data_IF_018512450661
#
_entry.id   IF_018512450661
#
_cell.length_a   1.000
_cell.length_b   1.000
_cell.length_c   1.000
_cell.angle_alpha   90.00
_cell.angle_beta   90.00
_cell.angle_gamma   90.00
#
_symmetry.space_group_name_H-M   'P 1'
#
loop_
_entity.id
_entity.type
_entity.pdbx_description
1 polymer ?
#
# COMPACT_ATOMS: atom_id res chain seq x y z
N UNK A 1 40.01 -29.22 22.53
CA UNK A 1 39.04 -29.37 21.79
C UNK A 1 37.32 -28.32 22.60
N UNK A 2 37.58 -27.52 23.41
CA UNK A 2 36.33 -26.65 23.78
C UNK A 2 36.21 -24.98 23.75
N UNK A 3 37.24 -24.73 22.85
CA UNK A 3 37.01 -23.06 22.53
C UNK A 3 36.67 -22.88 21.11
N UNK A 4 36.50 -23.63 20.30
CA UNK A 4 36.07 -23.31 18.77
C UNK A 4 34.76 -23.82 18.91
N UNK A 5 33.97 -24.73 19.96
CA UNK A 5 32.54 -24.81 19.83
C UNK A 5 31.66 -23.67 20.67
N UNK A 6 32.27 -22.74 21.20
CA UNK A 6 31.93 -21.44 21.77
C UNK A 6 31.92 -20.70 20.98
N UNK A 7 32.95 -19.90 20.30
CA UNK A 7 32.80 -19.21 18.74
C UNK A 7 31.83 -19.62 17.87
N UNK A 8 31.43 -20.62 17.75
CA UNK A 8 30.25 -21.22 16.64
C UNK A 8 29.17 -20.77 17.40
N UNK A 9 29.16 -20.70 18.36
CA UNK A 9 27.77 -20.63 19.52
C UNK A 9 27.86 -18.82 19.39
N UNK A 10 28.28 -18.15 19.19
CA UNK A 10 28.37 -17.06 19.10
C UNK A 10 27.93 -15.97 17.26
N UNK A 11 28.59 -16.93 16.47
CA UNK A 11 27.33 -16.44 15.29
C UNK A 11 26.23 -16.61 15.02
N UNK A 12 25.68 -17.63 15.88
CA UNK A 12 23.57 -17.79 16.18
C UNK A 12 23.49 -16.39 16.30
N UNK A 13 23.68 -15.28 17.07
CA UNK A 13 22.96 -13.94 17.55
C UNK A 13 22.65 -13.03 16.69
N UNK A 14 23.61 -12.79 15.45
CA UNK A 14 23.10 -11.81 14.54
C UNK A 14 22.57 -11.83 13.25
N UNK A 15 21.37 -12.21 13.47
CA UNK A 15 20.26 -12.16 12.30
C UNK A 15 19.17 -11.49 12.89
N UNK A 16 19.96 -10.09 13.36
CA UNK A 16 18.54 -9.24 13.55
C UNK A 16 17.99 -8.83 12.10
N UNK A 17 16.82 -9.64 11.85
CA UNK A 17 15.92 -9.12 10.83
C UNK A 17 16.02 -7.69 10.69
N UNK A 18 16.54 -6.57 9.43
CA UNK A 18 16.20 -5.54 8.98
C UNK A 18 15.22 -5.84 8.15
N UNK A 19 14.19 -6.79 8.21
CA UNK A 19 13.24 -6.46 6.98
C UNK A 19 12.21 -4.56 7.03
N UNK A 20 13.16 -4.06 6.77
CA UNK A 20 12.94 -2.39 6.64
C UNK A 20 11.66 -2.11 5.42
N UNK A 21 10.01 -2.78 6.27
CA UNK A 21 8.80 -2.76 5.36
C UNK A 21 9.21 -1.49 4.63
N UNK A 22 9.44 -1.00 3.49
CA UNK A 22 9.03 0.10 2.77
C UNK A 22 9.60 -0.34 1.52
N UNK A 23 9.66 -1.67 0.99
CA UNK A 23 9.56 -2.06 0.08
C UNK A 23 8.29 -3.29 -0.43
N UNK A 24 7.44 -2.96 0.32
CA UNK A 24 6.07 -3.36 -0.17
C UNK A 24 5.54 -2.85 -1.40
N UNK A 25 6.02 -3.99 -2.94
CA UNK A 25 5.74 -3.46 -3.82
C UNK A 25 4.16 -3.12 -4.28
N UNK A 26 3.68 -1.94 -4.01
CA UNK A 26 1.95 -1.85 -4.69
C UNK A 26 1.48 -2.64 -5.28
N UNK A 27 0.76 -3.24 -4.67
CA UNK A 27 -0.42 -4.40 -5.60
C UNK A 27 -1.13 -3.55 -6.74
N UNK A 28 -1.47 -2.31 -6.64
CA UNK A 28 -1.89 -1.53 -7.85
C UNK A 28 -1.06 -1.67 -9.32
N UNK A 29 0.47 -1.85 -8.77
CA UNK A 29 1.31 -1.96 -10.13
C UNK A 29 1.88 -3.33 -10.62
N UNK A 30 0.50 -4.09 -10.01
CA UNK A 30 0.14 -5.61 -11.07
C UNK A 30 -0.38 -5.60 -11.87
N UNK A 31 -1.50 -4.33 -11.88
CA UNK A 31 -2.52 -4.38 -12.63
C UNK A 31 -2.47 -3.35 -13.59
N UNK A 32 -2.21 -1.86 -12.95
CA UNK A 32 -2.13 -0.89 -13.51
C UNK A 32 -0.79 -0.40 -13.74
N UNK A 33 -0.94 0.81 -14.54
CA UNK A 33 0.37 1.99 -15.02
C UNK A 33 0.76 2.66 -14.02
N UNK A 34 1.80 2.75 -13.68
CA UNK A 34 2.48 3.56 -12.77
C UNK A 34 1.44 5.01 -13.12
N UNK A 35 1.47 5.70 -14.43
CA UNK A 35 0.27 7.07 -14.56
C UNK A 35 -1.09 6.68 -13.63
N UNK A 36 -1.54 5.35 -13.89
CA UNK A 36 -2.97 5.52 -13.75
C UNK A 36 -3.32 5.01 -12.11
N UNK A 37 -1.98 4.48 -11.64
CA UNK A 37 -1.88 4.38 -9.96
C UNK A 37 -2.40 6.22 -9.53
N UNK A 38 -1.31 7.03 -10.35
CA UNK A 38 -0.84 8.51 -10.20
C UNK A 38 -2.32 9.25 -9.96
N UNK A 39 -2.98 8.87 -11.02
CA UNK A 39 -4.38 9.58 -11.65
C UNK A 39 -5.66 9.41 -10.56
N UNK A 40 -5.52 7.88 -10.39
CA UNK A 40 -6.39 7.29 -9.31
C UNK A 40 -6.36 7.66 -7.83
N UNK A 41 -5.22 7.95 -6.87
CA UNK A 41 -4.88 8.54 -5.90
C UNK A 41 -5.31 10.49 -6.01
N UNK A 42 -4.59 10.84 -7.15
CA UNK A 42 -5.35 12.28 -6.88
C UNK A 42 -6.58 12.76 -7.32
N UNK A 43 -7.38 11.80 -8.22
CA UNK A 43 -8.40 11.64 -8.49
C UNK A 43 -9.36 11.38 -7.00
N UNK A 44 -9.12 10.42 -5.89
CA UNK A 44 -9.17 10.07 -4.90
C UNK A 44 -9.71 11.32 -3.62
N UNK A 45 -8.29 11.76 -3.66
CA UNK A 45 -7.79 13.03 -2.84
C UNK A 45 -8.97 14.09 -2.98
N UNK A 46 -8.87 14.25 -4.77
CA UNK A 46 -10.01 15.69 -4.70
C UNK A 46 -11.18 15.13 -4.14
N UNK A 47 -11.98 14.19 -4.28
CA UNK A 47 -13.26 14.02 -3.77
C UNK A 47 -13.35 13.24 -2.46
N UNK A 48 -12.33 12.56 -1.85
CA UNK A 48 -12.41 12.03 -0.80
C UNK A 48 -12.20 12.88 0.27
N UNK A 49 -11.51 14.12 -0.13
CA UNK A 49 -10.42 15.18 1.09
C UNK A 49 -11.36 15.56 1.63
N UNK A 50 -12.81 16.14 1.17
CA UNK A 50 -14.01 17.10 1.73
C UNK A 50 -14.62 15.71 3.28
N UNK A 51 -14.59 14.73 2.94
CA UNK A 51 -14.80 13.88 3.89
C UNK A 51 -13.64 13.60 5.10
N UNK A 52 -12.83 13.12 4.57
CA UNK A 52 -11.77 12.40 5.39
C UNK A 52 -10.77 13.69 5.83
N UNK A 53 -10.76 15.15 5.61
CA UNK A 53 -9.84 15.80 5.84
C UNK A 53 -8.28 16.10 4.11
N UNK A 54 -8.17 17.21 3.95
CA UNK A 54 -7.05 17.33 2.81
C UNK A 54 -5.93 16.37 3.27
N UNK A 55 -5.19 16.17 4.74
CA UNK A 55 -4.55 16.13 5.18
C UNK A 55 -4.37 14.45 5.60
N UNK A 56 -5.23 14.06 5.68
CA UNK A 56 -5.56 12.58 5.54
C UNK A 56 -6.12 12.08 4.35
N UNK A 57 -6.38 12.83 3.27
CA UNK A 57 -6.66 12.09 2.00
C UNK A 57 -5.55 11.21 1.32
N UNK A 58 -4.47 11.73 0.97
CA UNK A 58 -3.27 11.02 0.29
C UNK A 58 -3.04 9.76 1.28
N UNK A 59 -3.35 9.78 2.62
CA UNK A 59 -2.90 8.76 3.16
C UNK A 59 -3.82 7.45 2.72
N UNK A 60 -5.38 7.73 3.00
CA UNK A 60 -6.15 6.71 2.84
C UNK A 60 -6.29 6.01 1.36
N UNK A 61 -6.54 7.36 0.24
CA UNK A 61 -6.35 7.01 -0.91
C UNK A 61 -5.11 6.20 -1.70
N UNK A 62 -4.22 6.46 -0.76
CA UNK A 62 -2.74 5.81 -0.75
C UNK A 62 -2.50 4.65 -0.76
N UNK A 63 -3.90 3.63 0.26
CA UNK A 63 -4.36 2.66 0.88
C UNK A 63 -5.80 1.82 -0.26
N UNK A 64 -6.43 3.04 -0.53
CA UNK A 64 -7.57 2.47 -1.51
C UNK A 64 -7.06 1.97 -2.44
N UNK A 65 -6.28 2.79 -3.43
CA UNK A 65 -5.63 2.22 -4.37
C UNK A 65 -5.47 0.71 -5.02
N UNK A 66 -4.50 0.01 -3.87
CA UNK A 66 -4.36 -1.25 -3.86
C UNK A 66 -5.10 -2.40 -4.00
N UNK A 67 -6.10 -2.00 -2.78
CA UNK A 67 -7.83 -2.03 -2.82
C UNK A 67 -8.67 -2.50 -4.02
N UNK A 68 -8.63 -1.43 -4.29
CA UNK A 68 -9.42 -1.21 -5.82
C UNK A 68 -8.59 -1.99 -7.03
N UNK A 69 -7.55 -1.33 -7.09
CA UNK A 69 -6.68 -1.87 -8.30
C UNK A 69 -7.00 -4.00 -8.15
N UNK A 70 -7.08 -4.28 -7.09
CA UNK A 70 -7.14 -6.14 -6.75
C UNK A 70 -8.84 -6.38 -7.31
N UNK A 71 -9.39 -5.54 -7.23
CA UNK A 71 -11.30 -5.55 -7.34
C UNK A 71 -11.28 -5.17 -8.89
N UNK A 72 -10.32 -4.27 -9.41
CA UNK A 72 -10.61 -3.61 -10.70
C UNK A 72 -9.24 -3.74 -10.94
N UNK A 73 -9.02 -5.56 -11.74
CA UNK A 73 -7.91 -5.18 -12.49
C UNK A 73 -7.24 -4.45 -13.85
N UNK A 74 -8.81 -3.71 -14.25
CA UNK A 74 -8.70 -2.90 -15.67
C UNK A 74 -8.69 -1.53 -14.91
N UNK A 75 -7.99 -0.65 -14.76
CA UNK A 75 -8.07 0.81 -14.82
C UNK A 75 -9.49 1.57 -14.85
N UNK A 76 -9.56 0.95 -16.29
CA UNK A 76 -10.79 2.08 -16.63
C UNK A 76 -12.06 1.41 -16.37
N UNK A 77 -12.64 0.37 -15.37
CA UNK A 77 -13.42 -0.26 -14.77
C UNK A 77 -13.62 0.51 -12.98
N UNK A 78 -12.53 0.85 -12.92
CA UNK A 78 -11.83 1.44 -11.68
C UNK A 78 -12.14 3.08 -11.54
N UNK A 79 -12.22 3.65 -13.17
CA UNK A 79 -12.63 5.10 -13.11
C UNK A 79 -14.02 5.35 -13.30
N UNK A 80 -15.08 4.01 -13.14
CA UNK A 80 -16.50 4.55 -13.32
C UNK A 80 -16.89 4.13 -11.75
N UNK A 81 -16.49 3.70 -10.98
CA UNK A 81 -16.63 3.46 -9.37
C UNK A 81 -17.77 4.80 -9.36
N UNK A 82 -18.78 4.56 -8.11
CA UNK A 82 -19.46 5.42 -7.64
C UNK A 82 -18.17 6.63 -6.69
N UNK A 83 -19.19 7.51 -6.01
CA UNK A 83 -18.30 8.34 -4.72
C UNK A 83 -18.93 7.58 -3.69
N UNK A 84 -19.57 6.89 -3.65
CA UNK A 84 -20.16 6.09 -2.42
C UNK A 84 -19.09 4.89 -2.37
N UNK A 85 -18.92 4.06 -3.65
CA UNK A 85 -17.88 3.36 -3.44
C UNK A 85 -16.41 3.00 -3.24
N UNK A 86 -16.25 4.38 -3.62
CA UNK A 86 -14.83 5.32 -3.91
C UNK A 86 -14.98 4.91 -1.67
N UNK A 87 -15.59 6.14 -1.52
CA UNK A 87 -15.69 5.97 -0.13
C UNK A 87 -15.74 5.37 1.06
N UNK A 88 -16.41 4.19 0.44
CA UNK A 88 -16.48 2.87 1.33
C UNK A 88 -14.98 1.83 1.31
N UNK A 89 -14.07 2.14 0.34
CA UNK A 89 -12.79 1.59 0.05
C UNK A 89 -11.99 2.84 1.08
N UNK A 90 -11.98 4.16 1.01
CA UNK A 90 -11.31 4.82 2.19
C UNK A 90 -11.46 4.63 3.31
N UNK A 91 -12.70 4.16 3.66
CA UNK A 91 -13.23 3.93 4.68
C UNK A 91 -12.80 2.74 5.28
N UNK A 92 -12.19 1.73 4.72
CA UNK A 92 -11.56 0.47 4.79
C UNK A 92 -10.35 0.82 5.59
N UNK A 93 -10.06 2.05 4.89
CA UNK A 93 -8.18 1.84 5.35
C UNK A 93 -8.22 3.62 6.47
N UNK A 94 -9.33 3.41 6.73
CA UNK A 94 -8.81 4.29 8.14
C UNK A 94 -8.66 3.78 9.69
#
# INVERSE_FOLDING_TARGET
MKRSSLLLLAFSLSIMIIVSCKTVGRIAAKYWLNREIKEFVSNCENKAGIVVGKDNAHKYCDCAVDVVAEQYHNYQDAKNISLIELLDFVNRCK
#
